data_IF_386075220265
#
_entry.id   IF_386075220265
#
_cell.length_a   1.000
_cell.length_b   1.000
_cell.length_c   1.000
_cell.angle_alpha   90.00
_cell.angle_beta   90.00
_cell.angle_gamma   90.00
#
_symmetry.space_group_name_H-M   'P 1'
#
loop_
_entity.id
_entity.type
_entity.pdbx_description
1 polymer ?
#
# COMPACT_ATOMS: atom_id res chain seq x y z
N UNK A 1 -5.46 59.10 -11.51
CA UNK A 1 -5.58 59.80 -13.33
C UNK A 1 -5.23 58.33 -14.35
N UNK A 2 -5.89 57.90 -14.91
CA UNK A 2 -7.04 58.48 -16.16
C UNK A 2 -7.63 57.39 -16.58
N UNK A 3 -8.98 57.75 -16.51
CA UNK A 3 -9.84 56.75 -17.08
C UNK A 3 -9.90 56.84 -18.40
N UNK A 4 -10.01 55.48 -19.25
CA UNK A 4 -10.69 55.62 -20.47
C UNK A 4 -11.68 54.27 -20.41
N UNK A 5 -12.94 54.81 -21.35
CA UNK A 5 -14.12 54.12 -21.11
C UNK A 5 -14.18 53.65 -22.37
N UNK A 6 -15.33 52.01 -22.59
CA UNK A 6 -15.41 51.32 -23.68
C UNK A 6 -16.38 52.05 -24.83
N UNK A 7 -15.87 52.21 -26.06
CA UNK A 7 -17.10 52.36 -27.32
C UNK A 7 -17.73 51.07 -27.67
N UNK A 8 -19.25 51.64 -27.42
CA UNK A 8 -19.99 50.31 -28.01
C UNK A 8 -20.72 51.13 -28.94
N UNK A 9 -20.28 49.84 -30.30
CA UNK A 9 -20.84 49.79 -31.37
C UNK A 9 -21.62 49.09 -31.77
N UNK A 10 -23.42 48.85 -31.72
CA UNK A 10 -24.22 48.29 -32.55
C UNK A 10 -24.78 48.70 -33.50
N UNK A 11 -24.26 47.99 -34.56
CA UNK A 11 -25.16 48.07 -35.55
C UNK A 11 -26.00 46.98 -36.14
N UNK A 12 -27.25 47.73 -36.18
CA UNK A 12 -28.36 47.30 -36.31
C UNK A 12 -28.48 47.32 -38.25
N UNK A 13 -28.77 46.22 -38.67
CA UNK A 13 -29.14 46.19 -40.48
C UNK A 13 -30.38 45.64 -40.16
N UNK A 14 -30.86 46.61 -40.82
CA UNK A 14 -32.47 46.95 -41.23
C UNK A 14 -33.01 46.20 -42.74
N UNK A 15 -33.41 44.52 -42.29
CA UNK A 15 -33.38 43.64 -43.75
C UNK A 15 -34.84 44.23 -44.23
N UNK A 16 -34.70 44.90 -45.18
CA UNK A 16 -35.92 45.12 -46.26
C UNK A 16 -36.79 44.12 -47.16
N UNK A 17 -37.75 44.00 -46.10
CA UNK A 17 -38.90 42.92 -46.78
C UNK A 17 -39.14 43.17 -48.49
N UNK A 18 -38.82 41.75 -49.42
CA UNK A 18 -38.87 41.90 -50.60
C UNK A 18 -40.20 41.39 -50.86
N UNK A 19 -41.36 42.25 -51.13
CA UNK A 19 -42.46 41.54 -51.86
C UNK A 19 -42.31 40.42 -52.51
N UNK A 20 -42.76 39.40 -53.38
CA UNK A 20 -42.65 38.37 -54.33
C UNK A 20 -44.38 38.59 -54.87
N UNK A 21 -44.35 39.02 -56.17
CA UNK A 21 -45.68 38.68 -56.86
C UNK A 21 -46.23 37.42 -57.05
N UNK A 22 -47.06 37.07 -56.83
CA UNK A 22 -48.05 36.11 -56.85
C UNK A 22 -48.33 36.19 -58.75
N UNK A 23 -47.65 35.56 -59.32
CA UNK A 23 -48.02 35.26 -60.92
C UNK A 23 -47.47 33.84 -61.26
N UNK A 24 -48.82 33.08 -61.60
CA UNK A 24 -48.90 31.35 -62.45
C UNK A 24 -49.33 30.92 -60.75
N UNK A 25 -50.27 30.70 -60.65
CA UNK A 25 -51.22 29.31 -59.62
C UNK A 25 -51.63 28.61 -60.99
N UNK A 26 -50.90 27.17 -61.44
CA UNK A 26 -51.34 26.60 -61.94
C UNK A 26 -52.00 25.27 -60.89
N UNK A 27 -53.15 24.95 -61.59
CA UNK A 27 -53.97 23.82 -60.91
C UNK A 27 -53.59 22.70 -60.10
N UNK A 28 -53.78 22.50 -59.32
CA UNK A 28 -53.26 20.98 -58.73
C UNK A 28 -53.50 19.75 -59.45
N UNK A 29 -52.73 19.14 -60.36
CA UNK A 29 -53.00 17.44 -60.76
C UNK A 29 -53.74 16.57 -59.76
N UNK A 30 -54.76 16.53 -59.74
CA UNK A 30 -55.40 15.43 -59.11
C UNK A 30 -54.84 13.78 -59.57
N UNK A 31 -53.49 13.33 -58.87
CA UNK A 31 -52.81 11.98 -59.17
C UNK A 31 -54.15 11.10 -58.34
N UNK A 32 -54.92 10.58 -59.50
CA UNK A 32 -55.21 9.69 -58.95
C UNK A 32 -54.43 7.88 -59.24
N UNK A 33 -53.65 7.98 -57.16
CA UNK A 33 -52.84 6.86 -57.12
C UNK A 33 -52.11 6.85 -55.93
N UNK A 34 -53.09 7.25 -54.70
CA UNK A 34 -52.91 7.86 -53.57
C UNK A 34 -53.12 6.28 -52.97
N UNK A 35 -54.43 5.64 -52.99
CA UNK A 35 -54.80 4.69 -51.68
C UNK A 35 -54.28 3.08 -51.89
N UNK A 36 -53.98 3.51 -52.94
CA UNK A 36 -52.93 1.43 -53.12
C UNK A 36 -51.33 1.94 -52.28
N UNK A 37 -50.86 3.07 -52.10
CA UNK A 37 -49.55 3.24 -51.46
C UNK A 37 -49.62 3.55 -50.29
N UNK A 38 -50.79 3.92 -50.03
CA UNK A 38 -51.07 4.15 -48.22
C UNK A 38 -51.56 2.74 -47.87
N UNK A 39 -52.06 2.08 -48.53
CA UNK A 39 -52.38 0.55 -47.96
C UNK A 39 -50.72 -0.26 -47.26
N UNK A 40 -49.81 -0.07 -48.56
CA UNK A 40 -48.89 -0.81 -48.58
C UNK A 40 -48.03 -0.32 -47.34
N UNK A 41 -47.94 1.18 -47.11
CA UNK A 41 -47.16 1.62 -46.27
C UNK A 41 -47.59 1.51 -44.63
N UNK A 42 -49.34 1.66 -44.49
CA UNK A 42 -49.22 1.02 -43.48
C UNK A 42 -49.27 -0.45 -42.82
N UNK A 43 -49.14 -0.98 -44.17
CA UNK A 43 -48.97 -2.97 -43.86
C UNK A 43 -47.57 -2.58 -43.08
N UNK A 44 -46.47 -2.38 -43.99
CA UNK A 44 -45.43 -2.45 -43.84
C UNK A 44 -45.19 -1.50 -42.10
N UNK A 45 -45.62 -0.49 -41.34
CA UNK A 45 -45.77 -0.21 -40.65
C UNK A 45 -46.26 -1.29 -39.43
N UNK A 46 -47.17 -1.63 -39.49
CA UNK A 46 -47.82 -2.44 -38.67
C UNK A 46 -47.00 -3.66 -38.37
N UNK A 47 -46.53 -4.49 -40.06
CA UNK A 47 -45.87 -5.26 -39.57
C UNK A 47 -44.22 -5.00 -38.93
N UNK A 48 -43.98 -3.83 -38.74
CA UNK A 48 -42.55 -3.38 -38.22
C UNK A 48 -42.62 -2.98 -36.71
N UNK A 49 -43.92 -2.44 -36.22
CA UNK A 49 -44.60 -2.75 -35.13
C UNK A 49 -44.67 -3.87 -34.22
N UNK A 50 -45.44 -4.67 -34.97
CA UNK A 50 -45.16 -6.23 -34.42
C UNK A 50 -44.07 -7.01 -34.16
N UNK A 51 -43.19 -6.92 -35.29
CA UNK A 51 -41.88 -7.54 -34.78
C UNK A 51 -40.62 -6.31 -34.19
N UNK A 52 -41.30 -5.03 -33.27
CA UNK A 52 -40.77 -4.30 -32.28
C UNK A 52 -41.02 -5.33 -31.07
N UNK A 53 -42.60 -5.41 -30.81
CA UNK A 53 -43.55 -5.78 -29.78
C UNK A 53 -42.68 -7.07 -29.74
N UNK A 54 -42.59 -7.80 -30.53
CA UNK A 54 -42.22 -9.35 -30.44
C UNK A 54 -40.56 -9.63 -30.30
N UNK A 55 -39.48 -8.76 -30.89
CA UNK A 55 -38.20 -7.94 -30.06
C UNK A 55 -37.96 -7.70 -28.59
N UNK A 56 -38.89 -6.97 -28.13
CA UNK A 56 -39.06 -6.36 -26.96
C UNK A 56 -39.46 -7.58 -25.72
N UNK A 57 -40.74 -8.37 -26.37
CA UNK A 57 -40.75 -9.26 -25.53
C UNK A 57 -40.05 -10.72 -25.55
N UNK A 58 -39.13 -10.57 -26.43
CA UNK A 58 -38.23 -11.63 -26.61
C UNK A 58 -37.04 -11.23 -25.54
N UNK A 59 -36.59 -9.84 -26.38
CA UNK A 59 -35.50 -9.64 -25.07
C UNK A 59 -35.97 -9.22 -23.68
N UNK A 60 -36.88 -8.90 -23.09
CA UNK A 60 -37.43 -8.59 -21.64
C UNK A 60 -37.51 -10.14 -21.32
N UNK A 61 -37.55 -11.60 -22.10
CA UNK A 61 -37.57 -12.75 -21.29
C UNK A 61 -36.49 -13.16 -21.10
N UNK A 62 -35.02 -12.69 -21.83
CA UNK A 62 -33.80 -12.95 -21.60
C UNK A 62 -33.48 -12.23 -20.30
N UNK A 63 -33.66 -10.73 -19.88
CA UNK A 63 -33.43 -10.63 -18.19
C UNK A 63 -33.82 -11.04 -17.16
N UNK A 64 -34.72 -12.31 -17.08
CA UNK A 64 -35.19 -12.55 -16.47
C UNK A 64 -34.54 -14.03 -15.77
N UNK A 65 -33.12 -14.52 -16.71
CA UNK A 65 -32.24 -15.00 -15.95
C UNK A 65 -31.29 -14.53 -15.05
N UNK A 66 -32.06 -14.55 -13.92
CA UNK A 66 -31.37 -14.37 -12.60
C UNK A 66 -30.38 -15.54 -12.15
N UNK A 67 -29.25 -15.43 -12.96
CA UNK A 67 -28.29 -16.34 -12.45
C UNK A 67 -28.31 -16.74 -11.13
N UNK A 68 -28.21 -18.16 -10.83
CA UNK A 68 -28.13 -18.15 -9.31
C UNK A 68 -26.98 -17.60 -9.10
N UNK A 69 -27.09 -16.70 -7.67
CA UNK A 69 -25.69 -16.55 -7.09
C UNK A 69 -24.97 -17.22 -6.87
N UNK A 70 -23.87 -17.74 -7.36
CA UNK A 70 -22.93 -18.41 -7.06
C UNK A 70 -22.27 -18.27 -5.94
N UNK A 71 -22.52 -18.87 -5.09
CA UNK A 71 -22.24 -18.60 -3.55
C UNK A 71 -21.02 -19.11 -3.64
N UNK A 72 -19.47 -18.47 -4.02
CA UNK A 72 -18.12 -19.11 -4.11
C UNK A 72 -18.05 -18.86 -2.28
N UNK A 73 -18.11 -20.33 -1.72
CA UNK A 73 -17.67 -20.41 -0.74
C UNK A 73 -16.35 -20.66 -0.94
N UNK A 74 -15.52 -20.14 -0.76
CA UNK A 74 -14.10 -20.21 -0.66
C UNK A 74 -13.91 -20.93 0.63
N UNK A 75 -13.19 -22.12 0.10
CA UNK A 75 -12.78 -23.20 1.95
C UNK A 75 -12.04 -21.56 2.58
N UNK A 76 -12.33 -21.91 3.82
CA UNK A 76 -11.35 -20.68 4.85
C UNK A 76 -10.09 -21.21 4.90
N UNK A 77 -9.49 -20.45 3.99
CA UNK A 77 -8.13 -20.90 4.32
C UNK A 77 -7.63 -20.51 5.70
N UNK A 78 -7.17 -21.61 6.25
CA UNK A 78 -6.81 -21.88 7.44
C UNK A 78 -5.40 -20.96 7.74
N UNK A 79 -5.07 -20.10 6.65
CA UNK A 79 -4.12 -18.63 7.24
C UNK A 79 -4.71 -17.76 6.47
N UNK A 80 -6.05 -16.87 7.46
CA UNK A 80 -5.96 -15.89 6.53
C UNK A 80 -5.13 -15.27 6.56
N UNK A 81 -4.54 -14.33 5.33
CA UNK A 81 -2.80 -13.43 4.81
C UNK A 81 -3.23 -12.06 6.22
N UNK A 82 -2.43 -12.09 7.43
CA UNK A 82 -2.65 -11.08 8.42
C UNK A 82 -1.73 -10.31 7.77
N UNK A 83 -2.29 -8.61 7.91
CA UNK A 83 -2.22 -7.78 7.74
C UNK A 83 -0.93 -7.84 7.89
N UNK A 84 0.16 -6.88 7.47
CA UNK A 84 1.57 -6.67 7.59
C UNK A 84 1.62 -6.10 9.22
N UNK A 85 0.74 -4.95 9.61
CA UNK A 85 0.19 -4.59 10.71
C UNK A 85 -0.29 -5.07 11.39
N UNK A 86 -0.81 -6.39 11.76
CA UNK A 86 -1.36 -7.36 12.40
C UNK A 86 -0.34 -8.18 12.65
N UNK A 87 0.55 -8.52 11.94
CA UNK A 87 1.69 -8.50 12.33
C UNK A 87 3.16 -8.17 12.98
N UNK A 88 2.60 -7.09 12.86
CA UNK A 88 3.54 -5.74 13.44
C UNK A 88 3.38 -5.40 14.85
N UNK A 89 1.97 -5.73 15.00
CA UNK A 89 1.27 -5.73 16.56
C UNK A 89 1.33 -7.13 17.28
N UNK A 90 1.65 -8.13 16.51
CA UNK A 90 1.70 -9.76 17.69
C UNK A 90 3.12 -9.43 17.68
N UNK A 91 4.11 -9.20 16.44
CA UNK A 91 5.86 -9.26 16.66
C UNK A 91 6.21 -7.91 16.69
N UNK A 92 5.90 -6.69 17.24
CA UNK A 92 6.39 -5.73 17.32
C UNK A 92 8.32 -5.82 17.21
N UNK A 93 8.45 -5.36 16.13
CA UNK A 93 10.15 -5.74 15.65
C UNK A 93 10.96 -4.26 15.79
N UNK A 94 11.32 -4.82 17.19
CA UNK A 94 11.92 -4.17 18.04
C UNK A 94 13.18 -3.33 17.02
N UNK A 95 13.47 -2.55 16.33
CA UNK A 95 14.27 -1.61 15.20
C UNK A 95 15.47 -0.99 16.84
N UNK A 96 16.12 -1.91 16.86
CA UNK A 96 17.24 -1.88 18.13
C UNK A 96 18.54 -1.96 17.02
N UNK A 97 19.11 -1.00 16.52
CA UNK A 97 20.64 -1.25 15.83
C UNK A 97 21.73 -1.20 16.90
N UNK A 98 22.21 -2.38 16.81
CA UNK A 98 23.61 -2.95 17.43
C UNK A 98 25.00 -2.68 16.89
N UNK A 99 25.77 -2.44 17.99
CA UNK A 99 27.35 -2.56 17.65
C UNK A 99 28.05 -3.88 18.51
N UNK A 100 28.99 -4.88 18.22
CA UNK A 100 29.55 -5.84 18.67
C UNK A 100 30.97 -5.57 18.38
N UNK A 101 31.66 -5.52 19.55
CA UNK A 101 33.26 -5.16 19.44
C UNK A 101 33.47 -6.91 20.38
N UNK A 102 34.72 -7.18 19.83
CA UNK A 102 35.36 -8.38 20.59
C UNK A 102 36.58 -7.49 20.96
N UNK A 103 35.96 -7.68 22.83
CA UNK A 103 37.12 -7.00 23.52
C UNK A 103 37.94 -8.66 24.49
N UNK A 104 37.91 -9.76 24.09
CA UNK A 104 38.21 -10.70 24.69
C UNK A 104 39.52 -11.39 23.35
N UNK A 105 39.74 -10.72 22.56
CA UNK A 105 40.45 -11.30 21.59
C UNK A 105 40.40 -12.50 20.90
N UNK A 106 39.42 -13.64 20.70
CA UNK A 106 38.79 -14.40 20.36
C UNK A 106 38.54 -14.90 18.53
N UNK A 107 38.83 -15.26 18.37
CA UNK A 107 38.78 -15.26 16.92
C UNK A 107 37.29 -15.53 16.65
N UNK A 108 36.42 -14.81 15.46
CA UNK A 108 35.26 -15.14 15.33
C UNK A 108 33.79 -15.05 16.17
N UNK A 109 34.11 -14.83 17.65
CA UNK A 109 33.29 -14.26 18.69
C UNK A 109 32.08 -13.34 18.26
N UNK A 110 32.36 -12.11 17.65
CA UNK A 110 31.33 -11.03 17.51
C UNK A 110 31.12 -11.64 16.22
N UNK A 111 31.56 -12.72 15.51
CA UNK A 111 30.47 -13.25 14.70
C UNK A 111 29.11 -13.92 14.69
N UNK A 112 29.64 -14.65 15.95
CA UNK A 112 28.47 -15.50 16.53
C UNK A 112 28.26 -15.16 17.31
N UNK A 113 28.14 -13.91 18.22
CA UNK A 113 27.15 -13.14 18.80
C UNK A 113 26.36 -12.47 18.18
N UNK A 114 26.48 -11.96 16.25
CA UNK A 114 25.77 -11.10 15.44
C UNK A 114 24.87 -12.13 14.80
N UNK A 115 25.57 -13.48 14.68
CA UNK A 115 24.11 -14.21 14.34
C UNK A 115 23.25 -14.74 15.28
N UNK A 116 23.93 -14.96 16.69
CA UNK A 116 22.93 -15.12 17.63
C UNK A 116 21.80 -14.06 18.03
N UNK A 117 22.40 -12.69 17.61
CA UNK A 117 21.22 -11.38 17.82
C UNK A 117 20.04 -11.17 16.72
N UNK A 118 21.31 -11.84 15.16
CA UNK A 118 20.28 -11.14 13.88
C UNK A 118 19.23 -12.56 14.14
N UNK A 119 19.24 -13.49 14.59
CA UNK A 119 18.00 -14.68 14.92
C UNK A 119 16.69 -14.41 15.88
N UNK A 120 17.35 -13.43 16.68
CA UNK A 120 16.87 -12.76 17.45
C UNK A 120 15.94 -11.32 16.95
N UNK A 121 16.18 -10.94 16.19
CA UNK A 121 15.58 -9.91 15.06
C UNK A 121 16.31 -8.80 15.57
N UNK A 122 17.44 -8.82 16.00
CA UNK A 122 18.32 -7.52 16.53
C UNK A 122 18.94 -6.85 15.14
N UNK A 123 18.88 -6.02 14.77
CA UNK A 123 19.92 -5.60 13.69
C UNK A 123 21.36 -5.10 14.01
N UNK A 124 22.25 -6.19 14.12
CA UNK A 124 23.42 -5.99 14.24
C UNK A 124 24.40 -4.94 13.13
N UNK A 125 24.60 -3.60 13.15
CA UNK A 125 24.96 -3.01 12.21
C UNK A 125 26.88 -3.27 12.24
N UNK A 126 27.09 -3.46 12.66
CA UNK A 126 28.90 -3.79 12.83
C UNK A 126 29.21 -4.92 14.02
N UNK A 127 29.95 -5.12 13.42
CA UNK A 127 31.31 -6.33 14.21
C UNK A 127 32.19 -6.31 14.08
N UNK A 128 33.23 -5.66 14.92
CA UNK A 128 34.42 -5.53 14.88
C UNK A 128 35.35 -5.79 15.99
N UNK A 129 36.52 -5.69 16.22
CA UNK A 129 37.37 -5.36 17.22
C UNK A 129 37.46 -4.72 18.00
N UNK A 130 37.02 -4.76 20.00
CA UNK A 130 37.79 -3.81 20.47
C UNK A 130 39.01 -2.97 20.42
N UNK A 131 38.80 -1.47 21.05
CA UNK A 131 40.23 -0.91 20.98
C UNK A 131 41.21 -1.56 21.73
N UNK A 132 40.67 -2.67 22.73
CA UNK A 132 42.07 -3.44 23.57
C UNK A 132 41.34 -5.10 23.70
N UNK A 133 41.87 -6.27 24.01
CA UNK A 133 41.78 -7.41 23.90
C UNK A 133 41.67 -7.76 25.61
N UNK A 134 41.55 -6.91 26.61
CA UNK A 134 41.84 -6.87 28.06
C UNK A 134 40.16 -6.72 29.10
N UNK A 135 38.93 -7.14 28.45
CA UNK A 135 37.87 -6.70 29.07
C UNK A 135 37.36 -8.07 29.17
N UNK A 136 37.43 -8.40 30.66
CA UNK A 136 36.80 -9.12 31.81
C UNK A 136 35.73 -9.98 31.50
N UNK A 137 34.67 -8.84 31.46
CA UNK A 137 33.52 -8.81 31.72
C UNK A 137 32.77 -8.38 30.56
N UNK A 138 31.45 -9.36 29.69
CA UNK A 138 30.62 -9.11 29.02
C UNK A 138 30.00 -7.75 29.29
N UNK A 139 29.84 -6.35 28.33
CA UNK A 139 29.39 -5.34 28.40
C UNK A 139 28.29 -4.72 27.69
N UNK A 140 26.94 -4.61 28.29
CA UNK A 140 25.61 -4.27 27.41
C UNK A 140 26.06 -2.67 27.54
N UNK A 141 26.50 -1.61 27.01
CA UNK A 141 26.45 -0.15 26.84
C UNK A 141 24.58 0.47 25.99
N UNK A 142 24.12 1.19 26.52
CA UNK A 142 23.34 1.87 26.04
C UNK A 142 23.87 3.33 25.48
N UNK A 143 23.84 3.30 24.22
CA UNK A 143 23.72 5.00 23.72
C UNK A 143 22.92 5.78 23.41
N UNK A 144 21.56 5.38 23.58
CA UNK A 144 20.57 6.40 23.27
C UNK A 144 19.16 6.20 24.42
N UNK A 145 18.07 6.63 24.30
CA UNK A 145 17.39 6.70 25.62
C UNK A 145 16.20 5.45 24.68
N UNK A 146 16.32 4.48 24.70
CA UNK A 146 15.90 3.02 24.11
C UNK A 146 15.91 2.56 24.90
N UNK A 147 15.15 2.60 25.92
CA UNK A 147 15.42 1.62 27.41
C UNK A 147 14.63 -0.13 27.13
N UNK A 148 13.61 0.05 25.87
CA UNK A 148 12.83 -1.50 26.02
C UNK A 148 13.66 -1.79 24.67
N UNK A 149 14.40 -1.52 23.71
CA UNK A 149 15.45 -2.04 23.30
C UNK A 149 17.04 -2.96 23.94
N UNK A 150 16.99 -1.97 25.26
CA UNK A 150 18.30 -2.86 25.62
C UNK A 150 17.88 -3.81 26.79
N UNK A 151 16.52 -3.55 27.29
CA UNK A 151 15.75 -4.77 27.91
C UNK A 151 15.78 -5.68 26.93
N UNK A 152 15.43 -6.13 25.71
CA UNK A 152 15.45 -6.85 25.12
C UNK A 152 16.46 -7.52 24.71
N UNK A 153 17.43 -7.19 24.47
CA UNK A 153 18.55 -7.44 24.22
C UNK A 153 19.67 -8.09 25.11
N UNK A 154 19.36 -7.36 26.38
CA UNK A 154 19.81 -7.76 27.94
C UNK A 154 18.89 -9.45 28.02
N UNK A 155 18.18 -9.52 27.70
CA UNK A 155 16.44 -10.87 28.17
C UNK A 155 17.35 -12.14 26.70
N UNK A 156 17.71 -11.47 25.49
CA UNK A 156 18.26 -11.99 24.51
C UNK A 156 19.56 -12.78 24.76
N UNK A 157 20.45 -11.96 25.15
CA UNK A 157 21.88 -12.27 26.20
C UNK A 157 21.98 -12.98 27.68
N UNK A 158 20.64 -13.56 27.85
CA UNK A 158 20.72 -13.74 29.26
C UNK A 158 20.86 -12.74 30.30
N UNK A 159 21.00 -11.75 30.51
CA UNK A 159 21.68 -10.72 31.28
C UNK A 159 19.96 -10.35 32.20
N UNK A 160 20.37 -10.10 33.49
CA UNK A 160 19.32 -9.77 34.34
C UNK A 160 19.48 -8.31 34.85
N UNK A 161 18.38 -7.88 34.05
CA UNK A 161 18.49 -6.22 33.88
C UNK A 161 18.79 -5.85 35.18
N UNK A 162 18.48 -6.62 36.00
CA UNK A 162 18.17 -5.67 37.56
C UNK A 162 20.01 -5.55 38.09
N UNK A 163 20.75 -6.44 37.71
CA UNK A 163 21.87 -6.38 38.38
C UNK A 163 22.98 -5.88 37.15
N UNK A 164 23.13 -4.81 37.32
CA UNK A 164 23.36 -3.86 36.79
C UNK A 164 24.90 -3.65 36.62
N UNK A 165 25.60 -4.69 36.81
CA UNK A 165 27.09 -5.30 36.64
C UNK A 165 27.77 -5.30 34.97
N UNK A 166 26.67 -5.78 34.07
CA UNK A 166 26.92 -5.94 32.88
C UNK A 166 26.14 -4.67 32.06
N UNK A 167 25.38 -4.08 32.56
CA UNK A 167 24.59 -2.90 31.64
C UNK A 167 24.92 -1.30 32.18
N UNK A 168 25.52 -0.94 31.12
CA UNK A 168 25.82 0.66 31.70
C UNK A 168 25.14 1.72 30.55
N UNK A 169 24.36 2.39 31.13
CA UNK A 169 24.20 3.89 30.22
C UNK A 169 25.18 4.58 30.30
N UNK A 170 24.84 5.42 28.94
CA UNK A 170 26.34 5.86 28.71
C UNK A 170 25.90 6.92 27.36
N UNK A 171 24.79 7.28 27.40
CA UNK A 171 24.32 8.25 26.08
C UNK A 171 25.58 9.12 25.44
N UNK A 172 25.08 9.27 23.87
CA UNK A 172 26.53 9.46 23.14
C UNK A 172 25.68 9.66 21.76
N UNK A 173 25.42 11.42 21.70
CA UNK A 173 24.78 11.36 20.18
C UNK A 173 25.50 11.53 19.18
N UNK A 174 27.07 11.53 19.25
CA UNK A 174 27.77 10.80 17.54
C UNK A 174 27.60 9.59 17.72
N UNK A 175 27.44 8.54 18.24
CA UNK A 175 26.96 7.35 17.95
C UNK A 175 25.74 6.80 17.27
N UNK A 176 25.63 6.56 15.77
CA UNK A 176 24.79 5.91 15.29
C UNK A 176 24.25 5.11 15.30
N UNK A 177 24.25 4.53 16.66
CA UNK A 177 23.54 2.54 17.32
C UNK A 177 23.15 3.16 18.73
N UNK A 178 21.91 2.10 18.28
CA UNK A 178 21.01 2.46 19.61
C UNK A 178 22.04 1.64 21.17
N UNK A 179 22.90 0.86 21.00
CA UNK A 179 23.41 -0.24 21.54
C UNK A 179 25.06 -0.22 20.96
N UNK A 180 25.76 -0.73 22.13
CA UNK A 180 27.22 -1.40 21.97
C UNK A 180 27.48 -2.32 22.77
N UNK A 181 27.78 -3.88 22.23
CA UNK A 181 27.91 -4.63 23.15
C UNK A 181 29.39 -5.37 23.04
N UNK A 182 30.36 -5.13 23.73
CA UNK A 182 31.46 -5.52 24.32
C UNK A 182 31.79 -6.93 24.70
N UNK A 183 32.51 -7.89 24.36
CA UNK A 183 32.26 -9.29 24.53
C UNK A 183 33.47 -8.99 24.96
N UNK A 184 33.60 -9.57 26.58
CA UNK A 184 34.52 -10.12 27.32
C UNK A 184 34.68 -11.38 27.41
N UNK A 185 35.80 -12.01 28.72
CA UNK A 185 36.63 -13.45 28.15
C UNK A 185 35.78 -14.05 29.36
N UNK A 186 34.66 -13.26 29.78
CA UNK A 186 33.56 -14.34 30.31
C UNK A 186 32.35 -14.43 29.49
N UNK A 187 32.64 -14.83 27.99
CA UNK A 187 31.63 -15.10 27.20
C UNK A 187 31.19 -16.41 27.45
N UNK A 188 31.92 -17.50 27.93
CA UNK A 188 31.67 -18.70 28.21
C UNK A 188 30.40 -18.89 29.56
N UNK A 189 30.61 -17.84 30.00
CA UNK A 189 28.98 -17.97 31.30
C UNK A 189 27.70 -17.13 30.25
N UNK A 190 27.68 -16.82 29.41
CA UNK A 190 26.59 -16.21 28.80
C UNK A 190 25.67 -17.60 28.00
N UNK A 191 24.92 -17.93 28.73
CA UNK A 191 23.99 -19.20 28.16
C UNK A 191 23.67 -19.35 26.91
N UNK A 192 22.89 -18.39 26.20
CA UNK A 192 22.28 -18.22 25.07
C UNK A 192 23.79 -18.66 24.00
N UNK A 193 24.69 -18.00 24.31
CA UNK A 193 26.00 -18.41 23.19
C UNK A 193 26.59 -19.75 23.21
N UNK A 194 26.31 -20.19 24.10
CA UNK A 194 27.10 -21.59 24.73
C UNK A 194 26.85 -22.72 23.64
N UNK A 195 25.20 -22.69 23.09
CA UNK A 195 24.67 -23.04 22.42
C UNK A 195 25.61 -23.20 20.80
N UNK A 196 25.72 -21.94 20.52
CA UNK A 196 26.67 -21.63 19.47
C UNK A 196 28.03 -21.76 19.10
N UNK A 197 28.78 -22.15 20.47
CA UNK A 197 29.68 -22.22 20.76
C UNK A 197 30.49 -24.11 20.53
N UNK A 198 29.16 -24.44 20.81
CA UNK A 198 29.61 -26.09 20.97
C UNK A 198 28.83 -26.72 19.16
N UNK A 199 28.86 -26.01 18.16
CA UNK A 199 28.40 -26.59 16.48
C UNK A 199 30.27 -26.16 16.18
#
# INVERSE_FOLDING_TARGET
QTILQPISYAIVAKLKRRKSSKLFSRPPKKSRGGKQRMGLVNTGIAVMSLLLVAFIFSFSGRQTQSGVPIEIKFPALPDTPKLALDIYEENPVFEVEIEILNGCGEPGLAAKFSDLLRKKQVDVVRSENADHFEYEKTILIQRNENVEGMKYVANALGFDFENNERIITSIDPNIDVDLTLIIGKDYHSISPIQSYLNY
#
